data_IF_544908941386
#
_entry.id   IF_544908941386
#
_cell.length_a   1.000
_cell.length_b   1.000
_cell.length_c   1.000
_cell.angle_alpha   90.00
_cell.angle_beta   90.00
_cell.angle_gamma   90.00
#
_symmetry.space_group_name_H-M   'P 1'
#
loop_
_entity.id
_entity.type
_entity.pdbx_description
1 polymer ?
#
# COMPACT_ATOMS: atom_id res chain seq x y z
N UNK A 1 -5.31 -8.25 0.95
CA UNK A 1 -5.13 -8.67 -0.20
C UNK A 1 -5.49 -10.66 -0.43
N UNK A 2 -4.07 -10.97 0.67
CA UNK A 2 -3.97 -12.14 0.66
C UNK A 2 -5.23 -13.75 0.99
N UNK A 3 -6.30 -12.87 1.63
CA UNK A 3 -7.38 -13.66 2.13
C UNK A 3 -8.45 -13.57 0.86
N UNK A 4 -8.43 -12.56 -0.02
CA UNK A 4 -8.84 -12.29 -1.07
C UNK A 4 -8.68 -13.20 -2.68
N UNK A 5 -7.64 -13.74 -2.52
CA UNK A 5 -6.82 -14.27 -3.44
C UNK A 5 -7.56 -15.58 -3.94
N UNK A 6 -7.56 -16.10 -5.17
CA UNK A 6 -8.39 -17.01 -5.60
C UNK A 6 -8.03 -18.14 -5.39
N UNK A 7 -6.57 -18.81 -5.10
CA UNK A 7 -6.18 -19.56 -5.30
C UNK A 7 -5.52 -19.91 -3.79
N UNK A 8 -4.74 -19.14 -3.58
CA UNK A 8 -3.96 -19.38 -1.87
C UNK A 8 -4.83 -18.51 -0.73
N UNK A 9 -5.96 -17.91 -1.36
CA UNK A 9 -6.70 -17.16 0.07
C UNK A 9 -8.26 -17.72 0.26
N UNK A 10 -9.03 -17.31 1.00
CA UNK A 10 -10.13 -17.52 1.34
C UNK A 10 -11.02 -16.72 1.24
N UNK A 11 -11.88 -16.24 0.39
CA UNK A 11 -12.75 -15.33 -0.58
C UNK A 11 -14.18 -15.71 0.21
N UNK A 12 -14.39 -16.72 0.84
CA UNK A 12 -15.58 -16.83 1.59
C UNK A 12 -15.65 -16.12 2.70
N UNK A 13 -14.18 -16.86 3.79
CA UNK A 13 -13.90 -15.89 4.81
C UNK A 13 -14.15 -14.55 4.68
N UNK A 14 -12.96 -13.99 3.80
CA UNK A 14 -13.39 -13.10 3.64
C UNK A 14 -14.93 -12.31 3.47
N UNK A 15 -15.70 -12.78 2.66
CA UNK A 15 -16.64 -12.21 2.80
C UNK A 15 -17.63 -11.71 3.77
N UNK A 16 -17.48 -13.36 5.03
CA UNK A 16 -18.08 -12.94 6.14
C UNK A 16 -17.58 -12.37 7.22
N UNK A 17 -16.01 -12.30 6.78
CA UNK A 17 -15.59 -11.00 8.02
C UNK A 17 -16.28 -9.39 7.23
N UNK A 18 -16.12 -9.27 6.04
CA UNK A 18 -16.72 -7.86 6.15
C UNK A 18 -18.47 -7.63 5.92
N UNK A 19 -19.17 -8.65 5.78
CA UNK A 19 -20.55 -8.38 6.03
C UNK A 19 -20.44 -8.24 8.07
N UNK A 20 -19.59 -9.15 8.88
CA UNK A 20 -19.98 -8.96 10.05
C UNK A 20 -19.23 -7.80 10.44
N UNK A 21 -18.36 -7.17 9.75
CA UNK A 21 -17.73 -5.86 9.87
C UNK A 21 -18.69 -4.57 9.32
N UNK A 22 -19.31 -4.78 8.32
CA UNK A 22 -20.86 -4.10 7.77
C UNK A 22 -21.87 -3.93 9.06
N UNK A 23 -22.20 -5.29 9.81
CA UNK A 23 -23.09 -5.39 10.96
C UNK A 23 -22.77 -4.39 11.78
N UNK A 24 -21.20 -4.29 11.69
CA UNK A 24 -21.19 -3.52 13.45
C UNK A 24 -21.01 -2.17 12.96
N UNK A 25 -21.07 -1.33 11.54
CA UNK A 25 -21.39 -0.34 11.48
C UNK A 25 -19.73 0.32 11.19
N UNK A 26 -19.05 -0.40 10.44
CA UNK A 26 -17.60 -0.56 10.24
C UNK A 26 -17.46 0.00 8.92
N UNK A 27 -16.99 1.69 8.20
CA UNK A 27 -17.05 2.09 6.96
C UNK A 27 -15.81 2.09 6.18
N UNK A 28 -14.61 1.81 7.13
CA UNK A 28 -13.50 2.10 6.64
C UNK A 28 -12.23 1.29 7.32
N UNK A 29 -11.84 0.48 5.87
CA UNK A 29 -10.59 -0.38 6.58
C UNK A 29 -8.97 0.13 5.89
N UNK A 30 -8.13 0.66 6.70
CA UNK A 30 -6.92 0.41 6.38
C UNK A 30 -6.34 -1.01 6.01
N UNK A 31 -5.99 -0.89 5.33
CA UNK A 31 -5.59 -2.57 4.45
C UNK A 31 -4.04 -2.22 3.90
N UNK A 32 -3.04 -3.16 3.71
CA UNK A 32 -1.93 -3.26 3.34
C UNK A 32 -2.09 -3.22 1.67
N UNK A 33 -1.47 -2.77 0.79
CA UNK A 33 -1.79 -2.53 -0.76
C UNK A 33 0.20 -2.91 -1.11
N UNK A 34 0.98 -3.57 -0.27
CA UNK A 34 2.14 -3.98 -0.84
C UNK A 34 2.98 -4.68 0.14
N UNK A 35 3.31 -6.28 0.01
CA UNK A 35 4.17 -7.22 0.12
C UNK A 35 5.34 -7.62 -0.79
N UNK A 36 6.47 -7.64 -0.37
CA UNK A 36 7.72 -7.89 -0.71
C UNK A 36 8.36 -9.21 -0.10
N UNK A 37 8.98 -10.64 -0.73
CA UNK A 37 9.56 -11.35 -0.81
C UNK A 37 10.75 -11.11 -0.61
N UNK A 38 11.90 -12.09 -0.53
CA UNK A 38 11.40 -13.59 -1.40
C UNK A 38 10.62 -14.86 -0.51
N UNK A 39 9.63 -15.49 -0.56
CA UNK A 39 9.04 -16.23 -0.08
C UNK A 39 9.14 -17.31 1.09
N UNK A 40 10.61 -17.48 1.16
CA UNK A 40 11.22 -18.36 2.25
C UNK A 40 11.66 -17.46 3.11
N UNK A 41 11.42 -16.27 3.64
CA UNK A 41 12.04 -15.36 4.54
C UNK A 41 10.50 -15.46 5.58
N UNK A 42 11.25 -15.84 6.72
CA UNK A 42 10.29 -15.87 7.92
C UNK A 42 9.79 -14.15 8.64
N UNK A 43 8.87 -14.23 9.46
CA UNK A 43 8.52 -12.89 9.84
C UNK A 43 7.89 -12.22 8.71
N UNK A 44 7.31 -12.62 7.99
CA UNK A 44 6.71 -11.80 6.90
C UNK A 44 5.56 -12.44 6.34
N UNK A 45 4.29 -11.83 5.59
CA UNK A 45 3.42 -12.36 4.80
C UNK A 45 3.93 -13.21 3.56
N UNK A 46 3.36 -13.84 3.62
CA UNK A 46 3.58 -15.32 2.44
C UNK A 46 2.28 -16.01 1.99
N UNK A 47 2.21 -15.94 0.75
CA UNK A 47 2.99 -16.00 -0.44
C UNK A 47 2.80 -13.72 -0.91
N UNK A 48 3.96 -13.29 -1.25
CA UNK A 48 4.01 -12.33 -1.12
C UNK A 48 3.45 -11.89 -2.27
N UNK A 49 3.16 -9.99 -2.56
CA UNK A 49 2.71 -9.48 -3.84
C UNK A 49 3.92 -9.32 -4.74
N UNK A 50 4.92 -8.71 -4.44
CA UNK A 50 6.02 -8.37 -5.01
C UNK A 50 7.43 -9.38 -4.65
N UNK A 51 7.19 -10.98 -4.97
CA UNK A 51 8.22 -12.36 -5.00
C UNK A 51 9.37 -12.04 -5.16
N UNK A 52 9.95 -11.16 -6.49
CA UNK A 52 10.93 -11.03 -7.00
C UNK A 52 11.44 -9.61 -7.34
N UNK A 53 11.93 -8.71 -7.62
CA UNK A 53 12.24 -7.07 -7.50
C UNK A 53 11.49 -7.21 -9.02
N UNK A 54 10.63 -6.47 -8.69
CA UNK A 54 9.74 -5.93 -10.25
C UNK A 54 8.58 -7.28 -10.57
N UNK A 55 8.74 -8.38 -9.94
CA UNK A 55 7.80 -9.63 -10.51
C UNK A 55 6.95 -9.91 -9.58
N UNK A 56 5.54 -9.07 -9.67
CA UNK A 56 4.51 -9.65 -9.11
C UNK A 56 3.78 -11.24 -9.26
N UNK A 57 3.13 -11.48 -8.29
CA UNK A 57 2.13 -12.47 -7.85
C UNK A 57 1.06 -12.13 -8.27
N UNK A 58 0.26 -12.66 -9.73
CA UNK A 58 -0.89 -12.53 -9.79
C UNK A 58 -2.40 -12.78 -9.26
N UNK A 59 -2.06 -13.76 -8.21
CA UNK A 59 -3.30 -14.51 -7.58
C UNK A 59 -3.44 -13.11 -6.26
N UNK A 60 -2.34 -13.02 -5.71
CA UNK A 60 -2.45 -11.57 -5.11
C UNK A 60 -3.37 -10.60 -5.14
N UNK A 61 -2.53 -10.41 -6.37
CA UNK A 61 -3.24 -9.00 -7.15
C UNK A 61 -4.50 -9.06 -7.28
N UNK A 62 -5.17 -10.05 -7.56
CA UNK A 62 -6.74 -10.28 -7.85
C UNK A 62 -7.36 -10.59 -6.72
N UNK A 63 -6.54 -10.52 -5.28
CA UNK A 63 -6.86 -10.85 -4.11
C UNK A 63 -7.11 -9.90 -3.75
N UNK A 64 -6.13 -8.30 -3.74
CA UNK A 64 -6.63 -7.38 -3.18
C UNK A 64 -8.01 -6.93 -4.64
N UNK A 65 -7.91 -6.74 -5.90
CA UNK A 65 -9.28 -6.86 -6.60
C UNK A 65 -10.59 -7.17 -5.97
N UNK A 66 -10.30 -8.57 -5.97
CA UNK A 66 -11.52 -9.04 -4.78
C UNK A 66 -12.00 -8.19 -3.24
N UNK A 67 -10.96 -7.73 -3.17
CA UNK A 67 -11.32 -7.26 -1.36
C UNK A 67 -12.29 -6.06 -1.93
N UNK A 68 -11.79 -5.12 -2.40
CA UNK A 68 -12.09 -3.99 -3.31
C UNK A 68 -13.22 -4.07 -3.51
N UNK A 69 -13.70 -5.29 -4.41
CA UNK A 69 -14.94 -5.12 -4.95
C UNK A 69 -15.58 -5.46 -4.09
N UNK A 70 -15.44 -6.28 -3.18
CA UNK A 70 -16.69 -6.69 -2.16
C UNK A 70 -16.68 -5.62 -1.27
N UNK A 71 -15.57 -5.15 -1.02
CA UNK A 71 -16.03 -3.66 0.15
C UNK A 71 -17.09 -2.71 -0.70
N UNK A 72 -16.73 -3.02 -1.76
CA UNK A 72 -17.35 -1.68 -2.72
C UNK A 72 -19.08 -1.80 -2.66
N UNK A 73 -19.39 -3.54 -2.63
CA UNK A 73 -21.08 -4.16 -2.13
C UNK A 73 -21.14 -3.43 -1.18
N UNK A 74 -20.15 -3.35 -0.32
CA UNK A 74 -20.87 -2.76 1.03
C UNK A 74 -21.12 -1.36 1.67
N UNK A 75 -20.47 -0.41 0.48
CA UNK A 75 -20.79 0.63 0.72
C UNK A 75 -19.27 1.24 1.65
N UNK A 76 -18.19 0.62 1.84
CA UNK A 76 -17.26 0.75 2.54
C UNK A 76 -16.06 1.07 1.62
N UNK A 77 -15.08 1.65 2.44
CA UNK A 77 -13.91 2.44 1.93
C UNK A 77 -12.40 1.95 2.22
N UNK A 78 -11.54 2.06 1.43
CA UNK A 78 -10.10 1.27 1.78
C UNK A 78 -8.99 2.71 2.26
N UNK A 79 -8.15 2.78 2.77
CA UNK A 79 -6.85 3.45 3.10
C UNK A 79 -6.05 2.43 2.27
N UNK A 80 -5.59 2.49 1.74
CA UNK A 80 -4.54 0.85 0.59
C UNK A 80 -3.19 2.21 0.97
N UNK A 81 -2.66 0.82 1.63
CA UNK A 81 -0.44 1.34 1.98
C UNK A 81 -0.08 0.95 1.22
N UNK A 82 1.07 1.59 0.92
CA UNK A 82 1.78 1.40 -0.26
C UNK A 82 3.14 1.13 -0.14
N UNK A 83 3.35 1.09 0.97
CA UNK A 83 5.01 0.11 1.65
C UNK A 83 4.66 0.00 3.07
N UNK A 84 6.13 -0.60 3.81
CA UNK A 84 5.78 -0.52 5.13
C UNK A 84 7.65 -0.13 5.94
N UNK A 85 7.47 0.21 6.81
CA UNK A 85 8.47 0.55 7.91
C UNK A 85 9.11 -0.58 8.24
N UNK A 86 8.53 -1.36 8.83
CA UNK A 86 8.57 -2.68 9.46
C UNK A 86 8.59 -4.20 7.97
N UNK A 87 9.50 -4.89 8.55
CA UNK A 87 9.38 -6.70 7.67
C UNK A 87 8.81 -7.18 7.19
N UNK A 88 7.46 -6.74 8.80
CA UNK A 88 6.12 -8.15 8.33
C UNK A 88 5.66 -8.02 6.79
N UNK A 89 5.69 -7.26 6.00
CA UNK A 89 5.68 -7.09 4.38
C UNK A 89 6.43 -6.69 3.81
N UNK A 90 8.18 -7.64 4.24
CA UNK A 90 9.06 -6.78 3.59
C UNK A 90 9.55 -6.04 3.66
N UNK A 91 8.91 -4.59 3.50
CA UNK A 91 8.68 -3.11 3.95
C UNK A 91 10.11 -2.57 2.74
N UNK A 92 10.37 -1.35 3.90
CA UNK A 92 11.65 -0.83 3.17
C UNK A 92 12.62 -1.82 3.39
N UNK A 93 12.82 -2.06 4.55
CA UNK A 93 14.31 -3.40 4.81
C UNK A 93 14.28 -4.23 3.68
N UNK A 94 13.33 -4.61 2.58
CA UNK A 94 13.84 -5.61 1.78
C UNK A 94 13.82 -4.80 0.45
N UNK A 95 13.85 -3.25 -0.04
CA UNK A 95 14.07 -2.30 -0.89
C UNK A 95 15.63 -2.41 -0.72
N UNK A 96 16.19 -2.62 0.42
CA UNK A 96 17.61 -2.31 0.65
C UNK A 96 18.07 -3.60 0.57
N UNK A 97 18.01 -4.42 0.74
CA UNK A 97 18.46 -5.82 0.21
C UNK A 97 18.64 -6.14 -1.22
N UNK A 98 17.02 -5.71 -1.75
CA UNK A 98 17.19 -5.98 -3.15
C UNK A 98 18.20 -5.12 -3.78
N UNK A 99 18.09 -3.84 -3.55
CA UNK A 99 18.76 -2.32 -4.34
C UNK A 99 20.61 -2.33 -4.00
N UNK A 100 20.66 -2.28 -2.34
CA UNK A 100 22.06 -2.26 -1.77
C UNK A 100 22.80 -3.73 -1.15
N UNK A 101 21.96 -4.75 -1.44
CA UNK A 101 22.97 -5.80 -1.16
C UNK A 101 22.56 -5.92 0.60
N UNK A 102 21.81 -5.55 1.30
CA UNK A 102 22.21 -5.55 2.55
C UNK A 102 21.06 -4.92 3.17
N UNK A 103 20.70 -6.06 4.29
CA UNK A 103 19.19 -5.89 4.84
C UNK A 103 19.42 -4.63 6.13
N UNK A 104 18.72 -3.59 6.20
CA UNK A 104 18.20 -2.47 7.07
C UNK A 104 17.00 -2.83 8.14
N UNK A 105 17.09 -2.78 9.28
CA UNK A 105 16.27 -2.69 9.91
C UNK A 105 15.36 -1.40 10.72
N UNK A 106 16.16 -0.78 10.60
CA UNK A 106 15.94 0.99 10.86
C UNK A 106 16.33 1.53 9.49
N UNK A 107 15.09 1.50 8.43
CA UNK A 107 15.62 1.84 7.20
C UNK A 107 15.21 3.31 6.92
N UNK A 108 15.39 4.44 7.92
CA UNK A 108 15.29 6.23 7.67
C UNK A 108 16.41 6.28 6.31
N UNK A 109 17.52 5.97 6.23
CA UNK A 109 17.97 5.93 4.94
C UNK A 109 17.43 5.69 3.45
N UNK A 110 16.35 5.07 3.75
CA UNK A 110 15.69 5.02 2.41
C UNK A 110 15.15 6.47 1.58
N UNK A 111 14.59 7.24 2.27
CA UNK A 111 14.10 9.07 1.58
C UNK A 111 15.43 9.29 1.05
N UNK A 112 16.60 9.24 1.35
CA UNK A 112 17.75 9.74 0.70
C UNK A 112 18.18 9.29 -0.71
N UNK A 113 17.98 7.84 -0.52
CA UNK A 113 18.42 7.01 -2.04
C UNK A 113 17.63 7.03 -3.26
N UNK A 114 17.83 7.89 -4.10
CA UNK A 114 17.20 7.89 -5.10
C UNK A 114 17.04 6.58 -5.89
N UNK A 115 17.70 5.63 -5.59
CA UNK A 115 17.70 4.33 -6.48
C UNK A 115 16.53 3.47 -5.64
N UNK A 116 16.11 3.77 -4.25
CA UNK A 116 14.73 3.42 -3.84
C UNK A 116 14.22 3.65 -3.44
N UNK A 117 13.88 4.82 -3.82
CA UNK A 117 12.68 5.98 -4.12
C UNK A 117 12.26 5.70 -5.08
N UNK A 118 13.27 5.41 -6.24
CA UNK A 118 12.65 5.63 -7.52
C UNK A 118 12.00 3.85 -7.94
N UNK A 119 11.98 2.97 -7.26
CA UNK A 119 11.68 1.74 -7.13
C UNK A 119 10.21 1.62 -6.35
N UNK A 120 10.43 2.35 -5.90
CA UNK A 120 9.20 2.37 -4.55
C UNK A 120 8.00 3.12 -6.04
N UNK A 121 8.39 3.92 -6.66
CA UNK A 121 7.65 4.78 -7.60
C UNK A 121 6.95 4.08 -8.68
N UNK A 122 8.09 2.82 -9.21
CA UNK A 122 7.68 2.20 -9.74
C UNK A 122 6.73 1.42 -9.60
N UNK A 123 6.50 0.62 -8.33
CA UNK A 123 5.40 -0.51 -7.82
C UNK A 123 4.41 0.69 -7.72
N UNK A 124 4.45 2.09 -6.97
CA UNK A 124 3.25 2.89 -7.18
C UNK A 124 2.40 3.20 -8.24
N UNK A 125 3.55 3.16 -9.29
CA UNK A 125 2.58 3.09 -11.03
C UNK A 125 1.83 2.08 -11.67
N UNK A 126 2.33 1.11 -10.56
CA UNK A 126 1.58 -0.17 -11.48
C UNK A 126 0.43 -0.68 -10.53
N UNK A 127 0.76 -0.14 -9.43
CA UNK A 127 -0.78 -0.72 -8.18
C UNK A 127 -2.07 0.55 -8.58
N UNK A 128 -1.08 1.73 -8.51
CA UNK A 128 -2.15 2.98 -9.10
C UNK A 128 -3.31 2.58 -10.55
N UNK A 129 -2.39 1.88 -11.45
CA UNK A 129 -3.00 1.79 -12.71
C UNK A 129 -3.10 0.64 -13.28
N UNK A 130 -3.31 -0.34 -12.37
CA UNK A 130 -4.13 -2.01 -12.15
C UNK A 130 -5.88 -1.38 -12.48
N UNK A 131 -5.63 -2.36 -13.48
CA UNK A 131 -7.34 -2.44 -13.51
C UNK A 131 -7.60 -3.74 -12.87
N UNK A 132 -8.79 -3.08 -12.11
CA UNK A 132 -9.58 -4.24 -11.03
C UNK A 132 -10.43 -5.74 -11.99
N UNK A 133 -9.66 -6.50 -11.73
CA UNK A 133 -10.19 -8.25 -12.53
C UNK A 133 -11.81 -8.32 -11.69
N UNK A 134 -12.25 -8.07 -10.73
CA UNK A 134 -13.33 -8.65 -10.06
C UNK A 134 -14.31 -7.69 -10.42
N UNK A 135 -14.41 -6.73 -10.74
CA UNK A 135 -15.54 -6.15 -11.74
C UNK A 135 -15.66 -6.18 -13.23
N UNK A 136 -14.26 -6.67 -14.17
CA UNK A 136 -14.59 -7.24 -15.28
C UNK A 136 -15.17 -8.40 -15.34
N UNK A 137 -15.24 -9.35 -14.36
CA UNK A 137 -15.25 -10.75 -14.18
C UNK A 137 -16.99 -10.75 -13.70
N UNK A 138 -17.65 -10.08 -12.85
CA UNK A 138 -18.40 -9.96 -12.49
C UNK A 138 -20.18 -8.66 -13.25
N UNK A 139 -19.14 -7.66 -13.27
CA UNK A 139 -19.98 -6.74 -14.37
C UNK A 139 -19.45 -6.16 -15.08
N UNK A 140 -18.59 -6.72 -16.47
CA UNK A 140 -18.21 -6.62 -17.19
C UNK A 140 -17.17 -5.52 -17.86
N UNK A 141 -17.37 -4.39 -16.93
CA UNK A 141 -16.96 -3.33 -16.70
C UNK A 141 -15.51 -2.98 -16.74
N UNK A 142 -15.07 -2.22 -16.60
CA UNK A 142 -12.88 -1.87 -16.48
C UNK A 142 -13.07 -0.74 -15.88
N UNK A 143 -12.49 -1.03 -14.11
CA UNK A 143 -12.53 -0.33 -13.49
C UNK A 143 -11.03 0.27 -12.59
N UNK A 144 -10.08 1.21 -13.15
CA UNK A 144 -8.78 1.20 -12.95
C UNK A 144 -8.73 1.76 -11.07
N UNK A 145 -7.84 1.37 -10.37
CA UNK A 145 -7.87 1.93 -8.87
C UNK A 145 -7.52 3.17 -8.72
N UNK A 146 -7.02 4.10 -9.56
CA UNK A 146 -7.21 5.29 -9.71
C UNK A 146 -8.66 6.09 -9.82
N UNK A 147 -9.61 4.91 -10.12
CA UNK A 147 -10.52 5.60 -10.71
C UNK A 147 -11.79 4.90 -9.57
N UNK A 148 -11.58 3.89 -8.94
CA UNK A 148 -11.95 3.02 -7.96
C UNK A 148 -12.93 3.99 -6.79
N UNK A 149 -14.19 4.43 -6.30
CA UNK A 149 -14.47 4.93 -5.61
C UNK A 149 -14.09 4.46 -3.89
N UNK A 150 -14.01 3.20 -4.19
CA UNK A 150 -14.00 2.15 -3.01
C UNK A 150 -12.41 2.41 -2.16
N UNK A 151 -11.74 2.94 -2.83
CA UNK A 151 -10.52 3.26 -2.93
C UNK A 151 -10.53 5.02 -2.16
N UNK A 152 -10.51 5.06 -0.81
CA UNK A 152 -10.73 6.49 -0.16
C UNK A 152 -9.31 7.30 0.00
N UNK A 153 -8.28 6.66 0.26
CA UNK A 153 -6.76 6.82 0.07
C UNK A 153 -5.88 6.00 -0.04
N UNK A 154 -4.65 6.74 -0.73
CA UNK A 154 -3.35 6.22 -0.51
C UNK A 154 -2.56 6.67 0.41
N UNK A 155 -1.89 5.89 1.08
CA UNK A 155 -1.39 5.90 2.15
C UNK A 155 0.13 5.23 1.99
N UNK A 156 1.43 6.16 2.02
CA UNK A 156 2.50 6.66 1.70
C UNK A 156 3.38 5.03 1.96
N UNK A 157 3.43 4.94 3.44
CA UNK A 157 3.87 3.54 4.18
C UNK A 157 3.22 3.46 5.60
N UNK A 158 3.30 2.30 5.94
CA UNK A 158 3.18 2.17 7.47
C UNK A 158 4.08 2.43 8.57
N UNK A 159 3.68 3.42 9.49
CA UNK A 159 4.39 3.77 10.50
C UNK A 159 5.85 3.99 9.79
N UNK A 160 6.02 4.80 8.64
CA UNK A 160 7.55 5.54 8.24
C UNK A 160 8.15 6.34 9.41
N UNK A 161 9.06 6.24 9.81
CA UNK A 161 9.62 7.14 11.02
C UNK A 161 10.57 7.74 10.28
N UNK A 162 10.67 9.01 10.77
CA UNK A 162 11.68 10.19 9.96
C UNK A 162 13.18 9.51 10.33
N UNK A 163 14.10 10.12 9.81
CA UNK A 163 15.72 10.41 10.17
C UNK A 163 15.85 11.18 10.16
N UNK A 164 16.79 12.30 8.87
CA UNK A 164 16.81 13.38 8.33
C UNK A 164 15.39 14.06 8.42
N UNK A 165 15.40 14.95 9.06
CA UNK A 165 14.14 16.15 8.75
C UNK A 165 14.41 16.67 7.21
N UNK A 166 15.19 16.93 6.21
CA UNK A 166 15.36 17.56 5.10
C UNK A 166 14.64 16.43 3.86
N UNK A 167 15.35 14.91 3.78
CA UNK A 167 14.87 13.82 3.54
C UNK A 167 13.66 13.18 3.65
N UNK A 168 13.25 13.44 5.08
CA UNK A 168 11.80 12.94 5.26
C UNK A 168 10.91 13.56 4.47
N UNK A 169 10.90 15.18 4.49
CA UNK A 169 9.87 16.08 3.96
C UNK A 169 10.12 16.37 2.82
N UNK A 170 11.33 15.64 1.75
CA UNK A 170 11.73 15.90 0.48
C UNK A 170 10.92 14.68 0.13
N UNK A 171 10.92 13.44 0.65
CA UNK A 171 10.27 12.02 0.24
C UNK A 171 8.77 12.09 0.60
N UNK A 172 8.05 12.82 1.66
CA UNK A 172 7.21 13.19 1.34
C UNK A 172 6.01 13.51 0.47
N UNK A 173 6.88 14.95 0.14
CA UNK A 173 6.67 15.98 -1.01
C UNK A 173 6.56 14.95 -2.57
N UNK A 174 7.66 14.24 -2.65
CA UNK A 174 7.75 13.66 -3.77
C UNK A 174 6.78 12.82 -4.40
N UNK A 175 6.58 11.65 -3.41
CA UNK A 175 5.67 10.48 -3.59
C UNK A 175 4.47 10.92 -3.29
N UNK A 176 3.79 11.77 -2.38
CA UNK A 176 2.60 12.53 -2.38
C UNK A 176 2.07 13.13 -3.69
N UNK A 177 2.76 13.96 -4.45
CA UNK A 177 2.71 14.74 -5.63
C UNK A 177 2.84 13.39 -6.54
N UNK A 178 3.70 12.67 -6.73
CA UNK A 178 3.45 10.92 -7.90
C UNK A 178 2.31 10.63 -7.55
N UNK A 179 1.57 10.80 -6.44
CA UNK A 179 -0.11 9.68 -6.28
C UNK A 179 -0.79 10.78 -6.56
N UNK A 180 -1.02 11.82 -6.29
CA UNK A 180 -1.94 12.78 -7.16
C UNK A 180 -1.63 13.39 -8.51
N UNK A 181 -0.52 13.33 -8.68
CA UNK A 181 -0.72 13.30 -10.57
C UNK A 181 -1.44 12.21 -11.48
N UNK A 182 -1.01 10.60 -10.30
CA UNK A 182 -1.55 9.58 -10.83
C UNK A 182 -3.06 8.94 -10.36
N UNK A 183 -3.49 9.78 -9.77
CA UNK A 183 -4.56 9.40 -8.76
C UNK A 183 -5.67 10.82 -8.33
N UNK A 184 -5.61 11.60 -9.15
CA UNK A 184 -6.51 13.11 -8.84
C UNK A 184 -7.67 12.75 -8.06
N UNK A 185 -8.11 12.23 -8.34
CA UNK A 185 -9.88 11.63 -7.04
C UNK A 185 -9.50 11.02 -5.87
N UNK A 186 -8.50 10.83 -4.96
CA UNK A 186 -8.06 10.03 -4.35
C UNK A 186 -7.74 10.87 -3.10
N UNK A 187 -7.44 11.10 -1.72
CA UNK A 187 -7.08 11.57 -1.11
C UNK A 187 -5.56 10.54 -0.87
N UNK A 188 -4.79 11.37 -0.12
CA UNK A 188 -3.21 10.96 0.02
C UNK A 188 -2.60 11.25 1.65
N UNK A 189 -2.07 9.81 2.13
CA UNK A 189 -1.43 10.55 3.66
C UNK A 189 -0.47 9.87 4.35
N UNK A 190 0.03 10.04 5.26
CA UNK A 190 1.78 9.61 5.38
C UNK A 190 1.56 8.06 6.04
N UNK A 191 0.76 7.88 7.30
CA UNK A 191 0.65 6.59 7.89
C UNK A 191 1.87 6.96 9.08
N UNK A 192 2.23 7.71 9.28
CA UNK A 192 3.35 7.92 10.42
C UNK A 192 2.42 7.83 12.06
N UNK A 193 3.08 7.89 12.60
CA UNK A 193 1.79 7.66 14.29
C UNK A 193 2.28 8.47 15.17
N UNK A 194 1.96 9.56 14.27
CA UNK A 194 2.15 10.90 14.78
C UNK A 194 3.53 11.57 15.55
N UNK A 195 3.93 12.09 16.39
CA UNK A 195 5.22 12.83 16.94
C UNK A 195 6.08 11.99 17.62
N UNK A 196 6.83 11.03 17.02
CA UNK A 196 7.74 10.07 17.74
C UNK A 196 8.69 11.41 17.76
N UNK A 197 9.21 11.92 16.63
CA UNK A 197 10.38 13.25 16.42
C UNK A 197 9.98 14.43 16.29
N UNK A 198 10.61 15.26 16.25
CA UNK A 198 10.24 16.63 16.07
C UNK A 198 10.08 16.66 14.29
N UNK A 199 10.65 16.07 13.72
CA UNK A 199 10.65 16.08 12.06
C UNK A 199 9.33 15.23 11.75
N UNK A 200 8.45 14.46 12.50
CA UNK A 200 7.61 14.12 12.25
C UNK A 200 6.43 15.02 11.76
N UNK A 201 6.03 16.02 12.71
CA UNK A 201 4.66 17.10 12.10
C UNK A 201 5.74 18.00 11.18
N UNK A 202 6.72 17.74 10.18
CA UNK A 202 6.85 18.84 9.11
C UNK A 202 6.42 17.75 7.86
N UNK A 203 6.01 16.65 7.92
CA UNK A 203 5.62 15.62 6.82
C UNK A 203 4.52 16.15 6.67
N UNK A 204 3.73 16.05 7.93
CA UNK A 204 1.98 16.59 7.86
C UNK A 204 1.35 18.04 7.49
N UNK A 205 2.61 18.74 7.03
CA UNK A 205 2.16 20.27 6.12
C UNK A 205 2.64 20.22 5.17
N UNK A 206 2.96 19.31 4.31
CA UNK A 206 3.06 19.22 2.78
C UNK A 206 1.84 19.00 2.18
N UNK A 207 1.65 19.87 0.99
CA UNK A 207 0.76 20.58 0.42
C UNK A 207 -0.19 19.41 -0.29
N UNK A 208 0.27 18.35 -0.77
CA UNK A 208 -0.13 16.94 -1.30
C UNK A 208 -0.25 16.06 -0.44
N UNK A 209 -0.72 16.34 1.02
CA UNK A 209 -0.81 15.40 2.62
C UNK A 209 -2.53 15.99 2.50
N UNK A 210 -3.72 14.70 2.24
CA UNK A 210 -4.45 15.70 2.96
C UNK A 210 -5.56 15.39 4.26
N UNK A 211 -4.79 14.47 4.92
CA UNK A 211 -4.82 14.08 6.38
C UNK A 211 -4.01 13.35 7.21
N UNK A 212 -4.27 13.68 8.42
CA UNK A 212 -3.03 12.70 9.40
C UNK A 212 -4.01 11.79 10.11
#
# INVERSE_FOLDING_TARGET
MNLGAPSSGNQTRLTEELDQLQEYGIKNLRIMGSTQGPDNKSKRIVPSLEYEKGKYNEDIFEGLDTFLYEMGKRDMKAVVTLNNFWEWSGGFPQYFEWYKGHYNLYPTGFYKDSTLTSKLDDFIRVIISRENTAYKKHEGKTVLYKDDPTIMAWQLANEPRAGDCTDWVKWINHTSTLIKELAPKQLVSIGNEGTITGCSERGNNVENIDYI
#
